data_IF_472661200069
#
_entry.id   IF_472661200069
#
_cell.length_a   1.000
_cell.length_b   1.000
_cell.length_c   1.000
_cell.angle_alpha   90.00
_cell.angle_beta   90.00
_cell.angle_gamma   90.00
#
_symmetry.space_group_name_H-M   'P 1'
#
loop_
_entity.id
_entity.type
_entity.pdbx_description
1 polymer ?
#
# COMPACT_ATOMS: atom_id res chain seq x y z
N UNK A 1 4.58 13.22 21.39
CA UNK A 1 5.50 13.77 19.74
C UNK A 1 5.06 13.30 18.78
N UNK A 2 3.90 12.79 18.53
CA UNK A 2 3.02 12.22 17.46
C UNK A 2 2.81 13.01 16.05
N UNK A 3 2.22 14.61 16.76
CA UNK A 3 2.20 15.41 15.08
C UNK A 3 3.42 15.56 14.51
N UNK A 4 3.77 15.86 15.05
CA UNK A 4 5.59 16.02 14.19
C UNK A 4 5.70 14.79 13.31
N UNK A 5 5.79 13.37 13.97
CA UNK A 5 6.10 12.50 13.24
C UNK A 5 5.04 12.03 12.02
N UNK A 6 3.95 12.27 12.22
CA UNK A 6 3.15 12.14 11.43
C UNK A 6 3.00 13.22 10.14
N UNK A 7 3.34 14.56 10.32
CA UNK A 7 3.77 15.63 9.15
C UNK A 7 4.91 14.78 8.47
N UNK A 8 6.08 14.58 8.90
CA UNK A 8 7.06 13.46 8.61
C UNK A 8 6.90 12.65 7.27
N UNK A 9 6.04 12.06 7.99
CA UNK A 9 5.95 10.44 7.33
C UNK A 9 4.80 11.29 5.84
N UNK A 10 3.90 11.95 6.06
CA UNK A 10 3.01 12.14 4.90
C UNK A 10 4.02 13.00 4.03
N UNK A 11 4.78 14.22 4.79
CA UNK A 11 6.07 14.43 3.56
C UNK A 11 6.86 13.88 2.66
N UNK A 12 7.16 12.94 3.67
CA UNK A 12 8.34 11.47 3.17
C UNK A 12 7.32 10.60 1.54
N UNK A 13 6.50 10.82 2.08
CA UNK A 13 5.43 9.99 1.09
C UNK A 13 5.05 10.89 -0.05
N UNK A 14 4.63 11.80 -0.04
CA UNK A 14 4.34 12.70 -1.07
C UNK A 14 5.60 12.89 -2.02
N UNK A 15 6.67 13.46 -1.27
CA UNK A 15 7.74 14.10 -1.68
C UNK A 15 8.18 12.31 -2.65
N UNK A 16 8.16 11.70 -2.53
CA UNK A 16 8.51 10.50 -3.33
C UNK A 16 8.22 10.21 -4.48
N UNK A 17 6.69 10.31 -4.79
CA UNK A 17 5.69 10.10 -5.35
C UNK A 17 5.63 11.62 -6.56
N UNK A 18 5.73 12.54 -5.85
CA UNK A 18 6.17 13.82 -6.97
C UNK A 18 7.78 13.86 -7.31
N UNK A 19 8.58 13.48 -6.49
CA UNK A 19 10.04 12.79 -6.74
C UNK A 19 9.65 11.77 -8.47
N UNK A 20 8.51 11.42 -8.59
CA UNK A 20 8.91 10.00 -9.73
C UNK A 20 8.49 10.92 -11.15
N UNK A 21 7.46 11.81 -10.92
CA UNK A 21 6.96 12.47 -11.70
C UNK A 21 7.71 13.18 -12.44
N UNK A 22 8.17 14.44 -11.21
CA UNK A 22 9.67 15.07 -11.37
C UNK A 22 10.20 14.55 -12.71
N UNK A 23 10.96 13.68 -12.34
CA UNK A 23 12.53 12.36 -12.57
C UNK A 23 12.12 12.48 -14.33
N UNK A 24 10.82 11.91 -14.33
CA UNK A 24 10.19 11.10 -15.54
C UNK A 24 10.26 12.42 -16.39
N UNK A 25 9.30 13.33 -16.13
CA UNK A 25 9.15 14.66 -17.30
C UNK A 25 10.34 15.10 -17.22
N UNK A 26 11.58 15.43 -16.05
CA UNK A 26 12.70 16.05 -16.97
C UNK A 26 13.38 15.31 -17.50
N UNK A 27 13.54 13.87 -17.44
CA UNK A 27 13.87 12.96 -18.30
C UNK A 27 13.37 13.00 -19.94
N UNK A 28 12.38 12.94 -19.76
CA UNK A 28 11.77 13.45 -21.23
C UNK A 28 11.96 14.61 -21.87
N UNK A 29 12.66 15.56 -21.43
CA UNK A 29 12.77 16.96 -21.68
C UNK A 29 11.63 17.78 -21.75
N UNK A 30 10.65 17.87 -20.55
CA UNK A 30 9.56 18.79 -20.17
C UNK A 30 9.98 18.87 -19.08
N UNK A 31 9.56 20.45 -18.98
CA UNK A 31 9.98 21.66 -18.52
C UNK A 31 9.40 21.71 -17.31
N UNK A 32 9.68 21.41 -15.87
CA UNK A 32 8.74 21.23 -14.70
C UNK A 32 8.91 22.99 -14.36
N UNK A 33 8.00 23.34 -14.38
CA UNK A 33 7.99 24.97 -13.46
C UNK A 33 8.00 24.81 -12.30
N UNK A 34 7.31 23.79 -11.45
CA UNK A 34 7.24 23.49 -9.72
C UNK A 34 7.04 22.90 -9.48
N UNK A 35 7.85 22.39 -8.32
CA UNK A 35 8.15 21.12 -7.01
C UNK A 35 7.20 21.49 -5.91
N UNK A 36 5.81 21.15 -5.82
CA UNK A 36 5.12 21.31 -4.42
C UNK A 36 5.25 20.43 -3.55
N UNK A 37 5.47 20.52 -2.30
CA UNK A 37 4.63 19.79 -1.40
C UNK A 37 3.65 20.61 -0.51
N UNK A 38 2.40 20.48 -0.45
CA UNK A 38 1.53 20.86 -0.24
C UNK A 38 0.68 21.85 -1.04
N UNK A 39 -0.16 22.37 -0.30
CA UNK A 39 -1.00 23.48 -1.39
C UNK A 39 -1.00 24.90 -0.72
N UNK A 40 -0.57 25.86 -1.58
CA UNK A 40 -1.01 27.43 -1.30
C UNK A 40 -2.50 27.26 -0.96
N UNK A 41 -3.63 26.74 -1.15
CA UNK A 41 -5.25 27.03 -1.17
C UNK A 41 -5.03 28.72 -2.26
N UNK A 42 -5.18 28.18 -3.07
CA UNK A 42 -5.61 29.54 -4.38
C UNK A 42 -4.31 30.54 -3.27
N UNK A 43 -3.21 30.83 -3.25
CA UNK A 43 -2.68 32.08 -2.43
C UNK A 43 -3.16 32.68 -1.29
N UNK A 44 -4.09 31.94 -0.78
CA UNK A 44 -4.03 32.18 0.50
C UNK A 44 -2.98 31.68 1.76
N UNK A 45 -2.58 30.87 1.42
CA UNK A 45 -1.28 30.08 2.33
C UNK A 45 0.22 31.01 1.77
N UNK A 46 1.06 31.01 2.59
CA UNK A 46 2.90 31.26 2.03
C UNK A 46 3.46 30.25 2.43
N UNK A 47 4.25 29.91 1.37
CA UNK A 47 5.01 28.82 1.37
C UNK A 47 6.01 29.42 2.76
N UNK A 48 6.38 27.89 3.17
CA UNK A 48 7.80 27.98 4.16
C UNK A 48 8.86 27.86 4.08
N UNK A 49 9.06 26.88 3.09
CA UNK A 49 10.10 27.49 2.20
C UNK A 49 9.90 27.65 0.53
N UNK A 50 10.76 28.24 -0.04
CA UNK A 50 10.87 28.53 -1.39
C UNK A 50 12.17 28.94 -2.32
N UNK A 51 12.52 27.96 -2.96
CA UNK A 51 13.62 27.50 -3.67
C UNK A 51 13.57 27.49 -5.03
N UNK A 52 14.26 28.32 -5.96
CA UNK A 52 14.63 28.62 -7.51
C UNK A 52 16.13 27.21 -7.70
N UNK A 53 15.69 26.20 -8.44
CA UNK A 53 16.96 25.39 -8.58
C UNK A 53 16.86 24.73 -10.05
N UNK A 54 17.79 25.12 -11.09
CA UNK A 54 17.50 24.62 -12.55
C UNK A 54 16.35 24.77 -13.28
N UNK A 55 15.78 26.43 -13.11
CA UNK A 55 15.27 26.29 -13.75
C UNK A 55 13.46 26.05 -13.24
N UNK A 56 13.28 25.04 -11.85
CA UNK A 56 12.01 24.68 -10.93
C UNK A 56 12.02 25.41 -9.87
N UNK A 57 10.99 26.06 -9.41
CA UNK A 57 10.47 26.51 -8.51
C UNK A 57 9.97 25.04 -7.21
N UNK A 58 11.21 25.34 -6.17
CA UNK A 58 10.33 23.90 -5.47
C UNK A 58 10.03 24.97 -3.84
N UNK A 59 9.06 24.56 -3.81
CA UNK A 59 8.05 24.91 -2.67
C UNK A 59 7.04 24.19 -1.81
N UNK A 60 8.19 24.36 -0.33
CA UNK A 60 7.14 23.76 0.80
C UNK A 60 5.60 24.47 1.52
N UNK A 61 4.56 24.05 1.19
CA UNK A 61 3.37 24.84 2.26
C UNK A 61 3.29 24.23 3.64
N UNK A 62 2.56 24.62 4.83
CA UNK A 62 2.37 24.58 5.51
C UNK A 62 1.44 23.08 5.83
N UNK A 63 0.54 23.14 4.20
CA UNK A 63 -0.11 21.97 4.54
C UNK A 63 0.28 20.43 3.97
N UNK A 64 0.90 19.78 4.63
CA UNK A 64 1.59 19.04 4.20
C UNK A 64 0.96 17.43 4.04
N UNK A 65 -0.29 17.40 4.91
CA UNK A 65 -0.94 16.48 4.71
C UNK A 65 -2.18 16.20 3.79
N UNK A 66 -1.92 17.83 3.06
CA UNK A 66 -2.47 17.57 1.78
C UNK A 66 -2.54 16.81 0.53
N UNK A 67 -1.15 16.73 0.39
CA UNK A 67 -0.32 15.91 -0.66
C UNK A 67 0.40 16.98 -1.38
N UNK A 68 1.06 17.44 -2.71
CA UNK A 68 1.56 17.85 -3.39
C UNK A 68 1.66 17.49 -4.93
N UNK A 69 2.28 18.50 -5.53
CA UNK A 69 2.13 18.13 -7.07
C UNK A 69 3.26 18.82 -7.72
N UNK A 70 4.00 18.27 -9.31
CA UNK A 70 4.54 18.65 -10.31
C UNK A 70 3.83 19.56 -11.10
N UNK A 71 4.15 20.94 -11.23
CA UNK A 71 3.73 21.88 -12.11
C UNK A 71 4.35 21.26 -13.65
N UNK A 72 4.06 21.07 -14.81
CA UNK A 72 4.87 20.68 -15.63
C UNK A 72 4.36 21.62 -16.31
N UNK A 73 5.15 22.39 -17.85
CA UNK A 73 4.39 23.08 -18.89
C UNK A 73 3.70 22.59 -19.34
N UNK A 74 2.39 23.36 -19.80
CA UNK A 74 1.30 22.65 -20.25
C UNK A 74 0.57 22.00 -19.96
N UNK A 75 0.57 21.51 -18.50
CA UNK A 75 0.09 20.45 -18.13
C UNK A 75 -1.04 21.40 -16.91
N UNK A 76 -1.98 21.80 -16.49
CA UNK A 76 -2.66 22.28 -15.55
C UNK A 76 -4.30 20.99 -15.47
N UNK A 77 -3.71 20.41 -14.37
CA UNK A 77 -4.81 19.44 -13.75
C UNK A 77 -6.21 20.07 -13.46
N UNK A 78 -6.49 21.43 -13.02
CA UNK A 78 -7.40 22.52 -12.89
C UNK A 78 -7.86 22.73 -14.68
N UNK A 79 -7.77 22.80 -15.17
CA UNK A 79 -8.18 23.12 -16.54
C UNK A 79 -7.32 22.14 -17.71
N UNK A 80 -7.59 20.97 -18.12
CA UNK A 80 -7.06 20.30 -18.97
C UNK A 80 -7.13 20.24 -20.72
N UNK A 81 -7.99 21.77 -20.87
CA UNK A 81 -8.53 22.17 -22.02
C UNK A 81 -6.74 23.26 -22.27
N UNK A 82 -5.89 23.92 -20.88
CA UNK A 82 -4.95 24.54 -21.27
C UNK A 82 -4.06 23.98 -22.17
N UNK A 83 -3.32 24.05 -23.04
CA UNK A 83 -2.29 23.80 -24.01
C UNK A 83 -1.16 24.76 -24.28
N UNK A 84 -0.01 24.28 -24.01
CA UNK A 84 1.25 24.82 -24.80
C UNK A 84 1.94 23.44 -25.75
N UNK A 85 1.79 24.71 -26.73
CA UNK A 85 2.84 24.05 -27.68
C UNK A 85 4.05 23.94 -27.91
N UNK A 86 4.59 24.65 -26.75
CA UNK A 86 6.47 24.78 -26.72
C UNK A 86 6.95 23.29 -26.87
N UNK A 87 8.34 22.78 -27.67
CA UNK A 87 9.21 21.83 -27.46
C UNK A 87 8.96 21.02 -26.33
N UNK A 88 9.01 21.83 -25.23
CA UNK A 88 9.40 21.23 -23.38
C UNK A 88 8.40 21.35 -23.20
N UNK A 89 7.31 21.21 -24.02
CA UNK A 89 6.10 21.18 -23.12
C UNK A 89 5.17 19.37 -22.64
N UNK A 90 4.50 19.55 -21.91
CA UNK A 90 3.87 17.89 -21.87
C UNK A 90 3.18 17.94 -22.81
N UNK A 91 2.61 18.83 -23.07
CA UNK A 91 1.23 18.99 -24.44
C UNK A 91 1.73 18.04 -25.68
N UNK A 92 2.69 18.56 -25.98
CA UNK A 92 3.57 18.10 -27.31
C UNK A 92 4.34 16.40 -27.13
N UNK A 93 4.28 16.25 -25.92
CA UNK A 93 4.76 14.39 -25.65
C UNK A 93 3.96 13.47 -26.17
N UNK A 94 4.29 12.40 -27.24
CA UNK A 94 3.58 11.68 -27.36
C UNK A 94 2.93 10.33 -26.32
N UNK A 95 1.74 9.90 -26.65
CA UNK A 95 1.20 9.29 -25.57
C UNK A 95 1.89 8.66 -24.34
N UNK A 96 2.34 7.96 -24.92
CA UNK A 96 3.51 6.72 -24.18
C UNK A 96 4.24 7.49 -23.24
N UNK A 97 5.04 8.57 -23.82
CA UNK A 97 5.80 9.22 -22.81
C UNK A 97 4.80 9.87 -21.65
N UNK A 98 3.82 10.92 -21.85
CA UNK A 98 2.73 11.04 -20.80
C UNK A 98 2.47 9.85 -19.79
N UNK A 99 2.12 8.59 -20.21
CA UNK A 99 1.77 7.60 -19.62
C UNK A 99 3.41 7.40 -18.35
N UNK A 100 4.42 6.91 -19.24
CA UNK A 100 5.66 7.30 -18.60
C UNK A 100 5.89 7.80 -17.13
N UNK A 101 5.36 9.52 -17.53
CA UNK A 101 5.25 10.22 -16.47
C UNK A 101 4.36 10.03 -15.45
N UNK A 102 2.83 9.94 -15.63
CA UNK A 102 2.06 9.97 -14.88
C UNK A 102 2.37 8.82 -14.06
N UNK A 103 2.94 7.28 -14.53
CA UNK A 103 3.43 6.16 -14.03
C UNK A 103 4.38 6.14 -12.99
N UNK A 104 5.37 7.22 -13.37
CA UNK A 104 6.76 7.54 -12.39
C UNK A 104 6.24 7.93 -11.11
N UNK A 105 5.21 8.49 -10.98
CA UNK A 105 4.93 8.54 -9.34
C UNK A 105 4.53 7.44 -8.79
N UNK A 106 3.40 6.84 -9.11
CA UNK A 106 3.08 5.67 -8.29
C UNK A 106 4.18 4.16 -8.07
N UNK A 107 4.75 4.55 -9.15
CA UNK A 107 6.02 3.84 -8.95
C UNK A 107 7.00 3.88 -8.17
N UNK A 108 7.43 5.25 -8.14
CA UNK A 108 8.66 5.44 -6.86
C UNK A 108 7.52 5.21 -5.50
N UNK A 109 6.36 4.87 -5.27
CA UNK A 109 5.75 4.64 -3.78
C UNK A 109 5.89 3.23 -3.49
N UNK A 110 5.89 2.25 -5.00
CA UNK A 110 6.33 1.14 -5.20
C UNK A 110 7.55 0.89 -4.04
N UNK A 111 8.41 1.50 -4.66
CA UNK A 111 9.79 1.35 -4.80
C UNK A 111 9.97 1.70 -3.77
N UNK A 112 9.39 3.21 -2.83
CA UNK A 112 9.92 3.41 -1.46
C UNK A 112 9.36 2.66 -0.86
N UNK A 113 8.44 1.61 -1.01
CA UNK A 113 7.52 0.96 0.24
C UNK A 113 8.37 -0.50 0.15
N UNK A 114 9.20 -0.88 -0.99
CA UNK A 114 9.81 -1.86 -1.02
C UNK A 114 11.17 -1.71 -0.50
N UNK A 115 11.62 -0.35 -0.75
CA UNK A 115 13.10 0.12 0.08
C UNK A 115 12.58 -0.19 1.96
N UNK A 116 11.81 0.20 2.17
CA UNK A 116 10.87 0.83 3.52
C UNK A 116 10.70 -1.10 3.93
N UNK A 117 10.48 -1.89 3.23
CA UNK A 117 9.99 -3.45 3.39
C UNK A 117 11.71 -4.10 3.63
N UNK A 118 12.51 -3.56 2.88
CA UNK A 118 13.64 -4.50 3.28
C UNK A 118 14.73 -3.69 4.54
N UNK A 119 14.55 -2.64 4.96
CA UNK A 119 14.92 -1.89 5.67
C UNK A 119 14.77 -2.49 7.07
N UNK A 120 13.46 -3.16 7.05
CA UNK A 120 12.44 -3.56 8.17
C UNK A 120 13.53 -5.06 8.39
N UNK A 121 13.43 -5.86 7.54
CA UNK A 121 13.63 -6.89 7.13
C UNK A 121 15.74 -6.93 7.51
N UNK A 122 16.36 -5.91 7.08
CA UNK A 122 17.88 -5.80 7.55
C UNK A 122 17.68 -5.46 8.83
N UNK A 123 16.35 -4.48 9.24
CA UNK A 123 16.77 -4.36 11.21
C UNK A 123 16.21 -5.76 11.82
N UNK A 124 15.83 -6.74 11.55
CA UNK A 124 15.45 -7.54 12.26
C UNK A 124 13.58 -7.11 12.24
N UNK A 125 13.05 -7.95 12.04
CA UNK A 125 11.54 -7.83 12.97
C UNK A 125 11.22 -8.88 13.39
N UNK A 126 9.90 -9.11 14.72
CA UNK A 126 9.67 -9.95 15.29
C UNK A 126 8.42 -11.08 14.26
N UNK A 127 8.41 -12.31 14.70
CA UNK A 127 7.43 -12.91 14.02
C UNK A 127 6.88 -14.24 15.11
N UNK A 128 5.38 -14.20 14.96
CA UNK A 128 5.01 -15.31 15.96
C UNK A 128 5.35 -16.43 15.66
N UNK A 129 5.92 -16.85 17.01
CA UNK A 129 7.15 -18.65 16.82
C UNK A 129 5.93 -19.66 16.05
N UNK A 130 6.03 -20.48 15.10
CA UNK A 130 5.45 -21.55 14.74
C UNK A 130 5.11 -22.77 15.80
N UNK A 131 5.09 -22.24 17.52
CA UNK A 131 4.86 -23.28 18.20
C UNK A 131 3.32 -23.09 18.47
N UNK A 132 2.72 -24.14 19.22
CA UNK A 132 1.29 -24.27 19.20
C UNK A 132 0.86 -23.49 21.08
N UNK A 133 -0.56 -23.07 20.69
CA UNK A 133 -0.30 -22.67 22.19
C UNK A 133 -1.86 -23.02 22.65
N UNK A 134 -3.14 -23.50 21.49
CA UNK A 134 -4.05 -24.49 21.79
C UNK A 134 -4.13 -25.46 20.44
N UNK A 135 -4.70 -26.24 21.26
CA UNK A 135 -5.30 -27.24 20.17
C UNK A 135 -6.64 -27.32 20.48
N UNK A 136 -7.26 -27.80 19.19
CA UNK A 136 -9.25 -27.56 19.52
C UNK A 136 -9.76 -29.00 19.31
N UNK A 137 -10.47 -29.29 20.68
CA UNK A 137 -10.75 -30.89 20.40
C UNK A 137 -11.35 -31.48 19.77
N UNK A 138 -11.02 -32.87 19.21
CA UNK A 138 -11.48 -33.58 18.20
C UNK A 138 -11.12 -32.61 16.60
N UNK A 139 -10.04 -31.81 16.92
CA UNK A 139 -10.00 -31.74 15.62
C UNK A 139 -8.45 -32.54 14.77
N UNK A 140 -8.23 -32.72 13.56
CA UNK A 140 -7.29 -33.18 12.92
C UNK A 140 -6.04 -33.38 13.91
N UNK A 141 -5.96 -31.90 14.21
CA UNK A 141 -4.46 -31.59 15.10
C UNK A 141 -4.58 -32.67 16.48
N UNK A 142 -5.49 -32.26 16.99
CA UNK A 142 -5.81 -33.49 18.42
C UNK A 142 -5.76 -34.75 17.89
N UNK A 143 -6.51 -35.20 16.60
CA UNK A 143 -6.97 -36.45 16.79
C UNK A 143 -5.35 -37.53 16.24
N UNK A 144 -4.33 -36.49 15.62
CA UNK A 144 -3.04 -36.52 15.43
C UNK A 144 -2.06 -36.46 16.56
N UNK A 145 -2.41 -36.20 18.10
CA UNK A 145 -1.53 -36.45 18.79
C UNK A 145 -0.90 -35.27 19.01
N UNK A 146 -1.29 -33.84 18.22
CA UNK A 146 -0.70 -32.22 18.05
C UNK A 146 -0.77 -32.17 19.70
N UNK A 147 -0.06 -31.44 20.80
CA UNK A 147 0.28 -30.82 21.94
C UNK A 147 0.34 -29.40 21.93
N UNK A 148 0.03 -28.63 22.97
CA UNK A 148 0.31 -27.06 23.45
C UNK A 148 1.96 -27.58 23.61
N UNK A 149 2.51 -26.59 23.08
CA UNK A 149 4.31 -26.10 23.33
C UNK A 149 5.20 -27.23 22.19
N UNK A 150 4.02 -27.63 21.20
CA UNK A 150 4.99 -28.17 20.05
C UNK A 150 5.48 -27.14 19.07
N UNK A 151 6.60 -27.28 18.97
CA UNK A 151 7.03 -26.18 17.65
C UNK A 151 7.45 -26.77 16.03
N UNK A 152 5.99 -26.18 15.34
CA UNK A 152 6.03 -27.34 14.02
C UNK A 152 7.27 -26.51 12.98
N UNK A 153 8.52 -27.57 12.42
CA UNK A 153 9.49 -27.25 12.46
C UNK A 153 9.31 -27.16 10.38
N UNK A 154 8.33 -28.33 9.55
CA UNK A 154 8.05 -28.60 8.51
C UNK A 154 7.21 -29.26 8.50
N UNK A 155 6.38 -28.90 7.15
CA UNK A 155 5.40 -29.43 6.83
C UNK A 155 5.65 -30.17 4.98
N UNK A 156 5.53 -31.11 4.94
CA UNK A 156 6.12 -32.58 4.18
C UNK A 156 7.62 -31.90 3.50
N UNK A 157 7.74 -30.91 2.81
CA UNK A 157 9.09 -30.89 2.21
C UNK A 157 9.48 -28.93 2.39
N UNK A 158 8.60 -28.62 2.99
CA UNK A 158 8.52 -26.79 3.38
C UNK A 158 9.37 -26.81 4.87
N UNK A 159 9.95 -26.28 5.07
CA UNK A 159 10.75 -26.00 6.47
C UNK A 159 9.86 -24.72 6.68
N UNK A 160 9.39 -24.60 8.28
CA UNK A 160 8.20 -23.43 9.00
C UNK A 160 9.60 -23.03 9.45
N UNK A 161 9.14 -21.30 9.36
CA UNK A 161 9.96 -20.71 10.75
C UNK A 161 8.85 -19.93 11.51
N UNK A 162 7.62 -19.96 10.52
CA UNK A 162 6.89 -18.48 11.68
C UNK A 162 5.06 -19.32 11.35
N UNK A 163 4.49 -18.76 12.59
CA UNK A 163 2.75 -19.05 11.96
C UNK A 163 2.80 -18.92 10.83
N UNK A 164 3.04 -17.83 10.05
CA UNK A 164 2.17 -17.24 8.91
C UNK A 164 2.42 -18.27 8.29
N UNK A 165 3.78 -19.04 8.26
CA UNK A 165 4.31 -19.92 7.03
C UNK A 165 4.04 -21.16 7.27
N UNK A 166 3.32 -21.43 8.50
CA UNK A 166 2.61 -22.48 9.13
C UNK A 166 1.30 -23.29 7.94
N UNK A 167 0.69 -21.51 8.62
CA UNK A 167 -0.64 -21.41 8.29
C UNK A 167 -0.79 -21.52 6.71
N UNK A 168 -0.29 -20.85 5.70
CA UNK A 168 0.03 -21.15 4.38
C UNK A 168 0.35 -22.20 3.97
N UNK A 169 1.49 -23.20 4.52
CA UNK A 169 1.64 -24.31 4.26
C UNK A 169 0.47 -25.65 4.55
N UNK A 170 -0.44 -25.20 5.38
CA UNK A 170 -1.28 -26.25 5.62
C UNK A 170 -2.16 -25.72 4.59
N UNK A 171 -2.50 -24.48 3.65
CA UNK A 171 -3.69 -23.92 3.21
C UNK A 171 -4.03 -24.49 1.57
N UNK A 172 -2.55 -24.42 1.35
CA UNK A 172 -1.88 -24.89 -0.19
C UNK A 172 -1.75 -26.17 -0.50
N UNK A 173 -1.55 -27.30 0.54
CA UNK A 173 -1.34 -28.94 0.32
C UNK A 173 -2.43 -29.35 0.13
N UNK A 174 -2.52 -29.97 -0.74
CA UNK A 174 -3.66 -30.94 -1.32
C UNK A 174 -3.76 -32.81 -0.08
N UNK A 175 -4.92 -32.82 0.06
CA UNK A 175 -4.80 -34.38 0.99
C UNK A 175 -4.17 -34.52 2.47
N UNK A 176 -3.46 -35.27 2.60
CA UNK A 176 -2.85 -35.36 4.19
C UNK A 176 -1.38 -34.92 3.92
N UNK A 177 -1.56 -34.18 5.14
CA UNK A 177 0.29 -33.37 5.08
C UNK A 177 0.80 -34.14 6.60
N UNK A 178 2.00 -34.07 6.69
CA UNK A 178 2.94 -34.84 7.33
C UNK A 178 3.38 -33.73 8.03
N UNK A 179 3.42 -33.97 9.30
CA UNK A 179 4.00 -32.53 10.19
C UNK A 179 5.20 -32.88 11.10
N UNK A 180 6.43 -32.05 10.78
CA UNK A 180 7.17 -32.47 11.94
C UNK A 180 7.15 -31.53 12.98
N UNK A 181 7.23 -31.74 14.14
CA UNK A 181 7.80 -31.13 15.39
C UNK A 181 8.46 -31.25 16.29
N UNK A 182 9.41 -30.58 16.84
CA UNK A 182 9.94 -30.38 18.24
C UNK A 182 9.18 -30.89 19.36
N UNK A 183 9.17 -31.76 20.28
CA UNK A 183 8.46 -31.65 21.29
C UNK A 183 9.91 -31.88 22.74
N UNK A 184 9.80 -31.38 23.76
CA UNK A 184 11.03 -31.90 24.28
C UNK A 184 11.78 -32.47 23.80
N UNK A 185 12.69 -31.54 23.68
CA UNK A 185 13.85 -31.41 22.38
C UNK A 185 14.17 -32.81 21.52
N UNK A 186 12.87 -33.63 21.41
CA UNK A 186 12.65 -34.71 20.51
C UNK A 186 12.34 -34.03 19.25
N UNK A 187 12.48 -35.29 18.23
CA UNK A 187 11.81 -34.74 16.50
C UNK A 187 10.64 -35.65 16.62
N UNK A 188 9.72 -35.57 15.90
CA UNK A 188 8.53 -36.57 15.60
C UNK A 188 7.54 -36.10 14.36
N UNK A 189 7.32 -36.83 13.54
CA UNK A 189 6.35 -36.64 12.64
C UNK A 189 5.20 -37.28 12.80
N UNK A 190 3.76 -36.66 12.38
CA UNK A 190 2.23 -37.23 12.76
C UNK A 190 2.13 -36.64 11.51
N UNK A 191 1.17 -37.40 10.82
CA UNK A 191 0.20 -37.35 9.96
C UNK A 191 -0.78 -36.97 10.22
N UNK A 192 -1.63 -35.70 8.89
CA UNK A 192 -2.48 -34.85 9.44
C UNK A 192 -3.77 -35.06 7.96
N UNK A 193 -5.06 -34.95 8.38
CA UNK A 193 -5.83 -34.71 7.25
C UNK A 193 -6.55 -33.68 7.65
N UNK A 194 -6.13 -32.23 7.30
CA UNK A 194 -6.93 -31.32 7.01
C UNK A 194 -8.19 -30.82 7.01
N UNK A 195 -9.02 -30.44 7.59
CA UNK A 195 -10.75 -30.84 7.25
C UNK A 195 -10.94 -28.83 6.66
N UNK A 196 -11.65 -29.27 5.84
CA UNK A 196 -12.41 -27.66 5.52
C UNK A 196 -13.44 -27.28 6.19
N UNK A 197 -12.98 -25.95 6.97
CA UNK A 197 -14.14 -25.77 7.41
C UNK A 197 -14.46 -24.05 7.64
N UNK A 198 -15.55 -23.75 7.73
CA UNK A 198 -16.07 -22.16 7.71
C UNK A 198 -15.36 -21.09 8.63
N UNK A 199 -14.47 -20.00 7.95
CA UNK A 199 -13.92 -19.04 8.30
C UNK A 199 -14.27 -17.89 8.30
N UNK A 200 -13.81 -16.88 8.35
CA UNK A 200 -13.78 -15.63 7.53
C UNK A 200 -12.19 -15.25 7.04
N UNK A 201 -12.62 -14.51 5.95
CA UNK A 201 -11.35 -13.38 6.10
C UNK A 201 -10.85 -12.54 6.44
N UNK A 202 -10.04 -11.31 5.96
CA UNK A 202 -10.14 -10.34 6.52
C UNK A 202 -10.78 -8.89 6.22
N UNK A 203 -11.72 -9.40 5.23
CA UNK A 203 -13.19 -8.93 4.69
C UNK A 203 -14.25 -9.19 5.40
N UNK A 204 -14.37 -9.69 6.34
CA UNK A 204 -15.54 -10.62 7.60
C UNK A 204 -16.37 -11.42 6.27
N UNK A 205 -16.20 -11.66 5.37
CA UNK A 205 -16.49 -12.79 4.15
C UNK A 205 -16.64 -14.08 4.54
N UNK A 206 -17.42 -14.87 4.35
CA UNK A 206 -17.60 -16.65 4.91
C UNK A 206 -16.67 -17.49 3.62
N UNK A 207 -15.50 -17.37 4.42
CA UNK A 207 -15.12 -18.56 3.67
C UNK A 207 -14.44 -19.86 3.27
N UNK A 208 -14.42 -21.07 2.98
CA UNK A 208 -14.01 -22.29 3.29
C UNK A 208 -11.83 -22.63 3.34
N UNK A 209 -11.67 -22.59 4.74
CA UNK A 209 -10.25 -22.91 4.88
C UNK A 209 -9.93 -24.12 4.86
N UNK A 210 -8.70 -24.79 4.83
CA UNK A 210 -8.25 -26.03 5.06
C UNK A 210 -7.77 -25.70 6.62
N UNK A 211 -7.76 -26.46 7.62
CA UNK A 211 -7.59 -25.67 9.03
C UNK A 211 -7.19 -27.65 9.94
N UNK A 212 -6.47 -27.08 10.71
CA UNK A 212 -5.79 -28.43 11.51
C UNK A 212 -7.02 -28.46 13.23
N UNK A 213 -6.99 -27.04 13.24
CA UNK A 213 -7.29 -26.78 14.72
C UNK A 213 -6.64 -26.60 15.73
N UNK A 214 -5.52 -25.63 15.35
CA UNK A 214 -4.57 -25.20 16.02
C UNK A 214 -4.37 -23.29 16.34
N UNK A 215 -4.37 -23.23 17.39
CA UNK A 215 -3.62 -21.42 17.50
C UNK A 215 -2.33 -21.42 18.10
N UNK A 216 -2.18 -19.99 17.36
CA UNK A 216 -0.23 -19.58 17.98
C UNK A 216 -0.36 -19.74 19.42
N UNK A 217 1.06 -20.16 20.07
CA UNK A 217 1.09 -19.42 21.46
C UNK A 217 1.83 -18.13 21.33
N UNK A 218 1.95 -17.05 22.28
CA UNK A 218 2.19 -15.77 22.38
C UNK A 218 3.49 -15.47 22.35
N UNK A 219 4.55 -16.47 21.57
CA UNK A 219 5.69 -16.06 21.42
C UNK A 219 6.33 -15.69 20.60
N UNK A 220 7.04 -14.62 20.65
CA UNK A 220 7.73 -13.82 19.17
C UNK A 220 9.06 -14.46 19.26
N UNK A 221 9.85 -14.04 17.86
CA UNK A 221 10.81 -14.72 17.66
C UNK A 221 11.40 -13.47 17.08
N UNK A 222 12.69 -13.27 16.82
CA UNK A 222 13.64 -12.33 16.26
C UNK A 222 14.12 -13.05 14.89
N UNK A 223 13.50 -12.67 13.55
CA UNK A 223 13.98 -12.95 12.17
C UNK A 223 15.03 -11.68 11.71
N UNK A 224 16.29 -12.47 11.51
CA UNK A 224 16.88 -12.19 10.97
C UNK A 224 17.21 -12.45 9.10
N UNK A 225 17.41 -11.84 8.47
CA UNK A 225 17.37 -11.81 7.12
C UNK A 225 19.18 -11.45 6.54
N UNK A 226 19.46 -12.18 5.24
CA UNK A 226 20.62 -12.15 4.49
C UNK A 226 20.04 -10.90 3.56
N UNK A 227 20.70 -10.28 3.18
CA UNK A 227 20.40 -9.00 2.02
C UNK A 227 19.54 -9.69 1.01
N UNK A 228 19.96 -10.60 0.59
CA UNK A 228 18.68 -11.71 -0.56
C UNK A 228 17.41 -12.08 -0.33
N UNK A 229 17.45 -12.47 1.26
CA UNK A 229 16.46 -13.06 1.94
C UNK A 229 15.61 -11.60 2.31
N UNK A 230 16.09 -10.40 2.50
CA UNK A 230 16.09 -9.08 2.59
C UNK A 230 14.71 -8.66 1.62
N UNK A 231 15.35 -8.86 0.03
CA UNK A 231 15.00 -8.35 -0.74
C UNK A 231 13.73 -9.13 -1.63
N UNK A 232 13.72 -10.33 -1.26
CA UNK A 232 12.94 -11.42 -1.49
C UNK A 232 11.86 -11.01 -0.53
N UNK A 233 11.83 -11.07 0.88
CA UNK A 233 10.89 -10.00 1.84
C UNK A 233 10.15 -8.84 1.41
N UNK A 234 11.12 -7.61 1.11
CA UNK A 234 10.67 -6.63 0.45
C UNK A 234 9.52 -6.26 -0.60
N UNK A 235 10.15 -7.38 -1.50
CA UNK A 235 9.24 -7.70 -3.28
C UNK A 235 7.71 -8.49 -2.59
N UNK A 236 7.74 -9.53 -1.58
CA UNK A 236 6.85 -10.19 -1.30
C UNK A 236 6.06 -9.50 -0.45
N UNK A 237 6.15 -8.73 0.55
CA UNK A 237 5.31 -7.38 1.58
C UNK A 237 4.91 -6.70 0.48
N UNK A 238 5.79 -6.43 -0.48
CA UNK A 238 5.22 -5.27 -1.46
C UNK A 238 3.55 -5.79 -1.96
N UNK A 239 3.82 -6.80 -3.21
CA UNK A 239 3.00 -7.29 -3.82
C UNK A 239 1.59 -7.91 -2.90
N UNK A 240 2.23 -8.31 -1.61
CA UNK A 240 1.11 -8.90 -0.66
C UNK A 240 0.29 -7.75 -0.47
N UNK A 241 1.00 -6.42 0.44
CA UNK A 241 0.14 -5.27 0.43
C UNK A 241 -0.55 -4.56 -0.46
N UNK A 242 0.09 -4.68 -1.88
CA UNK A 242 -0.52 -4.18 -3.09
C UNK A 242 -2.26 -4.85 -3.36
N UNK A 243 -1.97 -6.42 -3.43
CA UNK A 243 -3.00 -7.12 -3.44
C UNK A 243 -4.13 -7.19 -2.50
N UNK A 244 -3.68 -6.66 -1.51
CA UNK A 244 -4.43 -6.67 -0.03
C UNK A 244 -5.09 -5.31 -0.61
N UNK A 245 -5.20 -4.34 -0.62
CA UNK A 245 -5.61 -3.02 -1.10
C UNK A 245 -6.35 -3.12 -2.05
N UNK A 246 -6.01 -3.55 -3.35
CA UNK A 246 -6.75 -3.87 -4.09
C UNK A 246 -7.93 -4.45 -4.31
N UNK A 247 -7.90 -5.48 -3.39
CA UNK A 247 -9.08 -6.29 -3.26
C UNK A 247 -9.40 -5.17 -2.25
N UNK A 248 -9.47 -4.85 -1.05
CA UNK A 248 -10.17 -3.57 0.11
C UNK A 248 -10.84 -2.40 -1.10
N UNK A 249 -10.61 -2.05 -2.06
CA UNK A 249 -11.00 -1.58 -3.01
C UNK A 249 -12.36 -2.33 -3.49
N UNK A 250 -11.96 -3.43 -4.31
CA UNK A 250 -12.85 -3.87 -4.89
C UNK A 250 -14.24 -4.25 -4.04
N UNK A 251 -13.58 -4.99 -2.89
CA UNK A 251 -14.83 -5.32 -1.82
C UNK A 251 -15.61 -4.08 -1.18
N UNK A 252 -14.92 -2.73 -1.31
CA UNK A 252 -15.86 -1.43 -0.94
C UNK A 252 -16.78 -1.02 -1.68
N UNK A 253 -16.33 -1.00 -3.45
CA UNK A 253 -16.96 -0.71 -4.48
C UNK A 253 -17.82 -2.16 -4.71
N UNK A 254 -17.90 -3.18 -4.30
CA UNK A 254 -18.65 -4.31 -4.36
C UNK A 254 -20.04 -4.38 -3.02
N UNK A 255 -19.89 -3.56 -2.47
CA UNK A 255 -20.35 -3.21 -0.75
C UNK A 255 -19.98 -4.61 0.07
N UNK A 256 -19.74 -5.30 0.01
CA UNK A 256 -18.89 -6.52 0.89
C UNK A 256 -18.60 -5.78 2.08
N UNK A 257 -17.64 -4.44 2.17
CA UNK A 257 -16.99 -3.74 2.85
C UNK A 257 -17.99 -2.63 3.11
N UNK A 258 -18.34 -2.47 4.38
CA UNK A 258 -19.27 -1.04 4.46
C UNK A 258 -18.51 0.16 4.24
N UNK A 259 -19.30 1.22 3.82
CA UNK A 259 -18.44 2.50 3.45
C UNK A 259 -18.08 2.98 4.89
N UNK A 260 -18.50 2.07 6.20
CA UNK A 260 -18.22 2.75 7.57
C UNK A 260 -16.67 2.34 7.59
N UNK A 261 -15.95 1.35 7.22
CA UNK A 261 -14.90 1.17 6.98
C UNK A 261 -13.71 2.06 6.80
N UNK A 262 -14.41 3.17 5.80
CA UNK A 262 -13.37 4.16 5.20
C UNK A 262 -12.74 5.25 6.19
N UNK A 263 -11.37 4.87 6.65
CA UNK A 263 -10.81 5.99 7.11
C UNK A 263 -10.65 7.20 6.86
N UNK A 264 -10.66 8.48 7.92
CA UNK A 264 -10.63 9.90 7.06
C UNK A 264 -9.04 9.86 7.63
N UNK A 265 -8.41 11.43 7.21
CA UNK A 265 -7.49 11.78 8.10
C UNK A 265 -6.87 11.73 9.49
N UNK A 266 -8.12 11.96 10.45
CA UNK A 266 -7.67 11.17 11.78
C UNK A 266 -7.49 9.87 12.09
N UNK A 267 -8.23 9.15 11.37
CA UNK A 267 -8.15 7.55 11.67
C UNK A 267 -6.34 7.08 11.02
N UNK A 268 -5.93 8.20 10.20
CA UNK A 268 -4.88 7.73 9.48
C UNK A 268 -3.65 8.30 10.35
N UNK A 269 -4.22 9.45 10.95
CA UNK A 269 -3.29 10.17 11.49
C UNK A 269 -2.64 9.41 13.11
N UNK A 270 -3.87 8.88 13.55
CA UNK A 270 -3.88 7.98 15.03
C UNK A 270 -3.24 6.71 14.69
N UNK A 271 -3.25 6.10 13.51
CA UNK A 271 -2.89 4.90 13.26
C UNK A 271 -0.90 5.16 13.01
N UNK A 272 -0.48 6.47 12.29
CA UNK A 272 1.01 6.77 12.68
C UNK A 272 1.46 7.19 13.81
N UNK A 273 0.35 7.61 14.57
CA UNK A 273 0.49 8.08 16.30
C UNK A 273 0.97 6.49 17.23
N UNK A 274 0.12 5.94 16.94
CA UNK A 274 0.18 4.52 17.68
C UNK A 274 1.56 3.37 17.29
N UNK A 275 1.84 4.14 15.87
CA UNK A 275 2.94 3.34 15.33
C UNK A 275 4.42 4.36 16.32
N UNK A 276 4.03 5.19 16.09
CA UNK A 276 5.45 5.65 16.77
C UNK A 276 5.31 5.62 18.22
N UNK A 277 4.53 5.15 18.96
CA UNK A 277 4.12 4.78 20.80
C UNK A 277 5.49 3.27 20.63
N UNK A 278 5.14 1.98 19.34
CA UNK A 278 5.23 1.21 18.89
C UNK A 278 7.57 1.01 19.29
N UNK A 279 7.37 1.73 18.00
CA UNK A 279 8.86 1.99 17.89
C UNK A 279 9.43 2.39 16.05
N UNK A 280 10.30 2.45 15.86
CA UNK A 280 10.76 2.86 14.44
C UNK A 280 10.29 1.83 13.19
N UNK A 281 9.82 1.07 13.68
CA UNK A 281 10.00 -0.61 13.23
C UNK A 281 8.94 -0.27 12.49
N UNK A 282 7.50 0.02 13.28
CA UNK A 282 6.45 -0.11 13.32
C UNK A 282 5.90 0.99 12.61
N UNK A 283 6.52 2.55 12.65
CA UNK A 283 6.89 3.53 11.71
C UNK A 283 7.17 3.41 9.88
N UNK A 284 8.18 2.35 9.94
CA UNK A 284 8.47 2.12 8.77
C UNK A 284 7.00 1.42 8.27
N UNK A 285 6.76 0.22 8.88
CA UNK A 285 5.57 -1.25 8.35
C UNK A 285 4.67 0.14 8.27
N UNK A 286 3.92 1.15 8.66
CA UNK A 286 2.83 1.71 8.24
C UNK A 286 2.92 3.27 7.40
N UNK A 287 3.89 3.50 7.17
CA UNK A 287 5.08 4.09 5.38
C UNK A 287 4.62 3.00 4.61
N UNK A 288 5.41 2.49 4.72
CA UNK A 288 5.13 1.37 3.46
C UNK A 288 3.69 1.10 3.18
N UNK A 289 3.24 0.89 4.05
CA UNK A 289 1.32 0.13 3.83
C UNK A 289 1.08 1.53 2.85
N UNK A 290 1.32 2.37 3.60
CA UNK A 290 0.15 3.80 3.26
C UNK A 290 1.15 4.13 1.88
N UNK A 291 2.43 4.03 1.27
CA UNK A 291 3.21 4.23 0.23
C UNK A 291 2.59 3.36 -0.85
N UNK A 292 2.40 2.04 -0.40
CA UNK A 292 1.67 0.80 -1.22
C UNK A 292 0.56 1.72 -1.88
N UNK A 293 -0.33 2.08 -0.30
CA UNK A 293 -1.83 2.47 -0.51
C UNK A 293 -1.59 3.68 -1.82
N UNK A 294 -1.17 4.63 -1.46
CA UNK A 294 -0.82 5.48 -2.85
C UNK A 294 -0.52 5.29 -4.09
N UNK A 295 -0.02 4.31 -4.30
CA UNK A 295 0.69 3.61 -5.39
C UNK A 295 -0.38 2.89 -5.78
N UNK A 296 -1.28 1.87 -5.35
CA UNK A 296 -2.85 1.55 -6.01
C UNK A 296 -3.97 2.40 -6.25
N UNK A 297 -3.71 3.40 -5.58
CA UNK A 297 -5.08 4.32 -5.56
C UNK A 297 -4.96 5.65 -6.60
N UNK A 298 -3.76 5.76 -6.76
CA UNK A 298 -3.15 6.47 -7.85
C UNK A 298 -3.35 5.80 -9.29
N UNK A 299 -3.12 4.42 -9.49
CA UNK A 299 -3.41 3.69 -10.52
C UNK A 299 -4.61 3.44 -11.06
N UNK A 300 -5.44 3.56 -10.35
CA UNK A 300 -6.82 3.03 -10.13
C UNK A 300 -7.43 4.14 -11.28
N UNK A 301 -8.52 3.93 -12.21
CA UNK A 301 -9.14 4.92 -13.14
C UNK A 301 -9.99 5.91 -12.94
N UNK A 302 -9.57 6.28 -11.85
CA UNK A 302 -10.47 7.49 -11.33
C UNK A 302 -9.96 8.48 -11.50
N UNK A 303 -10.77 9.83 -12.20
CA UNK A 303 -10.62 10.86 -12.44
C UNK A 303 -9.78 11.98 -11.15
N UNK A 304 -9.18 12.44 -11.69
CA UNK A 304 -7.80 13.43 -10.90
C UNK A 304 -6.91 12.87 -10.45
N UNK A 305 -6.82 11.06 -10.33
CA UNK A 305 -5.35 10.47 -10.03
C UNK A 305 -4.57 10.59 -11.29
N UNK A 306 -3.87 10.14 -11.34
CA UNK A 306 -2.47 9.68 -12.70
C UNK A 306 -3.09 8.68 -13.41
N UNK A 307 -3.94 7.35 -12.90
CA UNK A 307 -4.79 6.24 -13.58
C UNK A 307 -5.74 6.92 -14.37
N UNK A 308 -7.10 7.67 -13.91
CA UNK A 308 -7.33 8.48 -14.39
C UNK A 308 -7.20 9.34 -16.18
N UNK A 309 -5.77 9.88 -15.85
CA UNK A 309 -4.87 10.64 -17.14
C UNK A 309 -4.15 9.50 -17.75
N UNK A 310 -4.06 8.45 -17.04
CA UNK A 310 -3.14 7.72 -17.95
C UNK A 310 -3.99 6.65 -18.95
N UNK A 311 -5.50 6.63 -18.34
CA UNK A 311 -6.41 5.97 -19.45
C UNK A 311 -6.71 7.13 -20.55
N UNK A 312 -6.71 8.31 -20.38
CA UNK A 312 -7.11 8.86 -21.53
C UNK A 312 -6.08 9.00 -22.02
N UNK A 313 -4.29 9.48 -22.32
CA UNK A 313 -3.44 8.70 -22.94
C UNK A 313 -3.61 7.59 -23.46
N UNK A 314 -3.86 6.02 -22.64
CA UNK A 314 -4.04 5.16 -23.53
C UNK A 314 -5.02 5.48 -24.60
N UNK A 315 -6.44 5.56 -24.26
CA UNK A 315 -7.27 6.21 -25.50
C UNK A 315 -6.29 6.81 -27.13
N UNK A 316 -5.77 8.26 -26.26
CA UNK A 316 -5.17 8.54 -27.53
C UNK A 316 -3.88 7.10 -28.27
N UNK A 317 -3.09 6.64 -27.63
CA UNK A 317 -2.34 6.36 -28.12
C UNK A 317 -3.07 4.78 -29.04
N UNK A 318 -4.11 4.21 -28.60
CA UNK A 318 -4.86 3.51 -29.24
C UNK A 318 -5.44 3.91 -30.37
N UNK A 319 -6.29 5.34 -30.49
CA UNK A 319 -7.08 5.61 -31.34
C UNK A 319 -6.64 6.64 -32.33
N UNK A 320 -5.03 7.32 -31.76
CA UNK A 320 -4.31 8.46 -32.35
C UNK A 320 -5.22 9.38 -32.35
N UNK A 321 -6.04 9.73 -31.29
CA UNK A 321 -7.26 11.25 -31.70
C UNK A 321 -7.66 11.38 -29.51
N UNK A 322 -6.99 12.35 -29.79
CA UNK A 322 -7.06 12.93 -28.28
C UNK A 322 -8.45 13.34 -27.84
N UNK A 323 -8.77 12.83 -26.83
CA UNK A 323 -10.30 13.11 -25.82
C UNK A 323 -10.81 13.86 -26.56
N UNK A 324 -11.83 14.28 -25.89
CA UNK A 324 -12.66 15.96 -26.64
C UNK A 324 -12.12 16.83 -24.91
N UNK A 325 -12.15 18.33 -25.28
CA UNK A 325 -11.88 19.45 -24.12
C UNK A 325 -13.53 18.89 -23.11
N UNK A 326 -14.35 18.97 -23.46
CA UNK A 326 -15.65 18.81 -23.33
C UNK A 326 -15.63 17.04 -22.15
N UNK A 327 -15.20 15.97 -22.74
CA UNK A 327 -14.88 14.41 -21.98
C UNK A 327 -13.96 15.02 -21.15
N UNK A 328 -13.04 15.13 -20.97
CA UNK A 328 -11.88 15.71 -20.12
C UNK A 328 -12.27 16.64 -19.12
N UNK A 329 -12.91 17.76 -19.20
CA UNK A 329 -13.64 18.81 -18.26
C UNK A 329 -14.72 17.89 -17.44
N UNK A 330 -15.90 16.75 -18.20
CA UNK A 330 -16.90 16.09 -17.63
C UNK A 330 -16.37 15.13 -16.56
N UNK A 331 -15.18 14.60 -17.18
CA UNK A 331 -14.04 13.55 -16.37
C UNK A 331 -13.77 14.09 -15.06
N UNK A 332 -13.20 15.31 -15.58
CA UNK A 332 -12.68 16.04 -14.01
C UNK A 332 -13.38 16.49 -13.17
N UNK A 333 -14.83 16.99 -13.42
CA UNK A 333 -15.54 17.56 -12.57
C UNK A 333 -16.47 16.37 -11.45
N UNK A 334 -16.29 14.99 -12.55
CA UNK A 334 -16.49 13.56 -11.66
C UNK A 334 -15.76 12.91 -10.81
N UNK A 335 -14.63 13.51 -10.95
CA UNK A 335 -13.49 13.22 -10.12
C UNK A 335 -13.22 13.62 -9.02
N UNK A 336 -13.32 15.23 -9.04
CA UNK A 336 -13.49 16.39 -8.11
C UNK A 336 -14.95 16.20 -7.09
N UNK A 337 -15.94 15.74 -7.65
CA UNK A 337 -17.43 15.53 -6.48
C UNK A 337 -16.63 13.91 -6.27
N UNK A 338 -16.19 13.09 -6.64
CA UNK A 338 -16.22 11.46 -6.07
C UNK A 338 -15.12 11.81 -4.81
N UNK A 339 -14.31 12.59 -5.45
CA UNK A 339 -13.16 12.75 -4.23
C UNK A 339 -13.29 13.28 -3.05
N UNK A 340 -13.95 14.65 -3.21
CA UNK A 340 -14.90 15.61 -2.23
C UNK A 340 -15.84 14.67 -1.11
N UNK A 341 -16.50 13.41 -1.51
CA UNK A 341 -17.65 12.53 -1.33
C UNK A 341 -17.07 11.62 -0.59
N UNK A 342 -15.92 11.48 -0.86
CA UNK A 342 -15.31 10.38 -0.22
C UNK A 342 -14.69 11.16 1.07
N UNK A 343 -14.09 12.48 0.73
CA UNK A 343 -13.29 13.12 2.01
C UNK A 343 -14.19 13.31 2.66
N UNK A 344 -16.03 13.53 2.51
CA UNK A 344 -16.21 14.08 3.70
C UNK A 344 -17.06 12.87 4.25
N UNK A 345 -17.05 11.91 3.85
CA UNK A 345 -17.41 10.54 3.94
C UNK A 345 -16.10 10.15 5.07
N UNK A 346 -14.96 9.84 4.75
CA UNK A 346 -14.21 9.51 5.70
C UNK A 346 -14.20 10.73 7.26
N UNK A 347 -14.19 11.45 6.97
CA UNK A 347 -14.67 12.73 7.85
C UNK A 347 -15.71 12.50 8.56
N UNK A 348 -16.84 12.19 8.51
CA UNK A 348 -17.88 11.59 9.06
C UNK A 348 -17.89 10.38 9.72
N UNK A 349 -17.08 9.11 9.13
CA UNK A 349 -17.12 7.80 9.94
C UNK A 349 -15.98 8.23 10.74
N UNK A 350 -14.80 9.30 10.65
CA UNK A 350 -13.91 9.45 11.48
C UNK A 350 -14.34 10.18 12.93
N UNK A 351 -15.20 10.87 12.79
CA UNK A 351 -16.16 12.06 13.52
C UNK A 351 -16.83 11.08 14.56
N UNK A 352 -17.56 9.81 13.88
CA UNK A 352 -18.51 8.65 14.53
C UNK A 352 -18.05 7.86 15.09
N UNK A 353 -16.82 7.67 14.95
CA UNK A 353 -15.41 6.67 15.37
C UNK A 353 -14.93 6.90 17.02
N UNK A 354 -14.60 8.27 16.51
CA UNK A 354 -13.47 8.64 18.06
C UNK A 354 -14.58 9.84 18.69
N UNK A 355 -15.58 10.46 18.28
CA UNK A 355 -16.45 11.04 19.15
C UNK A 355 -17.48 10.63 19.30
#
# INVERSE_FOLDING_TARGET
MSIITVLLVFMFLVFFHELGHFTAAKKLGVTVEKFSIGFGMFGLLKPVIQKHYKGTLFVIYPTLFLGGYVQMKGQVDSDPALKNYDDDSYTVKKPWEKIIILLAGPMANFLLAAVLYFTIAMMGNKAISPTIGKVIPNSPAAIAGLQINDEVIKINNTDIKTWKQLGTAIRETNGNIKVYIKRDNKYRALVLNPKISDSQNMFKEKIKKRMIGISPAPILIDMTYTPTEALVYAYDKTIEASSMIFQGVQKLISGVVPSSEVGGVISITKVISDASDVGIIAIFTIAALISVNLGVLNLLPIPMLDGGHIMFNLYEWITGRAPSDKALNTFAMIGMLMLFSLMFLGIYNDINRFF
#
